data_IF_732781882623
#
_entry.id   IF_732781882623
#
_cell.length_a   1.000
_cell.length_b   1.000
_cell.length_c   1.000
_cell.angle_alpha   90.00
_cell.angle_beta   90.00
_cell.angle_gamma   90.00
#
_symmetry.space_group_name_H-M   'P 1'
#
loop_
_entity.id
_entity.type
_entity.pdbx_description
1 polymer ?
#
# COMPACT_ATOMS: atom_id res chain seq x y z
N UNK A 1 -31.36 -20.26 -7.56
CA UNK A 1 -30.72 -19.83 -6.73
C UNK A 1 -29.68 -20.18 -6.06
N UNK A 2 -29.42 -20.80 -5.50
CA UNK A 2 -27.96 -21.33 -5.04
C UNK A 2 -26.71 -21.56 -5.29
N UNK A 3 -27.13 -21.79 -6.94
CA UNK A 3 -25.54 -21.22 -7.99
C UNK A 3 -25.29 -19.96 -8.23
N UNK A 4 -26.18 -18.54 -7.94
CA UNK A 4 -25.85 -17.43 -8.06
C UNK A 4 -25.18 -17.03 -6.73
N UNK A 5 -25.95 -17.46 -5.68
CA UNK A 5 -25.04 -16.90 -4.03
C UNK A 5 -24.36 -17.42 -3.97
N UNK A 6 -23.39 -18.81 -4.43
CA UNK A 6 -22.18 -19.49 -3.97
C UNK A 6 -21.75 -18.44 -5.55
N UNK A 7 -21.89 -18.33 -6.27
CA UNK A 7 -20.44 -17.13 -7.54
C UNK A 7 -20.60 -15.61 -6.74
N UNK A 8 -21.77 -15.35 -5.97
CA UNK A 8 -21.58 -13.60 -5.52
C UNK A 8 -20.67 -14.17 -4.39
N UNK A 9 -20.12 -14.68 -3.84
CA UNK A 9 -19.45 -15.56 -1.89
C UNK A 9 -18.21 -15.52 -2.85
N UNK A 10 -18.12 -16.58 -3.64
CA UNK A 10 -16.56 -16.78 -4.58
C UNK A 10 -16.12 -15.11 -4.63
N UNK A 11 -16.73 -13.95 -5.46
CA UNK A 11 -16.30 -12.87 -6.33
C UNK A 11 -16.43 -11.92 -4.65
N UNK A 12 -16.87 -12.05 -4.07
CA UNK A 12 -16.68 -11.29 -2.75
C UNK A 12 -15.74 -10.67 -2.93
N UNK A 13 -14.14 -11.33 -2.21
CA UNK A 13 -13.17 -11.27 -2.22
C UNK A 13 -12.52 -10.53 -3.01
N UNK A 14 -12.60 -10.39 -4.52
CA UNK A 14 -12.09 -9.64 -5.79
C UNK A 14 -12.79 -8.27 -5.43
N UNK A 15 -14.15 -8.65 -5.68
CA UNK A 15 -14.71 -7.02 -5.89
C UNK A 15 -14.06 -5.98 -4.26
N UNK A 16 -13.91 -6.65 -3.38
CA UNK A 16 -13.32 -5.93 -1.80
C UNK A 16 -12.17 -5.39 -2.46
N UNK A 17 -11.12 -6.40 -2.59
CA UNK A 17 -9.82 -6.37 -3.52
C UNK A 17 -9.75 -4.75 -4.43
N UNK A 18 -10.90 -5.01 -5.41
CA UNK A 18 -11.13 -3.71 -6.34
C UNK A 18 -11.00 -2.47 -5.37
N UNK A 19 -12.26 -2.04 -4.33
CA UNK A 19 -12.23 -1.09 -3.70
C UNK A 19 -11.29 -0.49 -2.92
N UNK A 20 -10.18 -1.65 -2.35
CA UNK A 20 -9.10 -1.58 -1.87
C UNK A 20 -7.82 -0.87 -2.58
N UNK A 21 -8.06 -1.41 -4.05
CA UNK A 21 -6.94 -0.62 -4.74
C UNK A 21 -7.63 0.71 -5.39
N UNK A 22 -8.94 1.13 -5.57
CA UNK A 22 -9.42 2.91 -6.20
C UNK A 22 -8.98 3.10 -4.70
N UNK A 23 -9.22 3.19 -3.53
CA UNK A 23 -9.06 3.44 -2.09
C UNK A 23 -7.27 3.91 -2.01
N UNK A 24 -6.00 3.10 -2.52
CA UNK A 24 -4.96 2.78 -2.57
C UNK A 24 -5.09 4.17 -3.52
N UNK A 25 -5.02 4.01 -4.67
CA UNK A 25 -5.25 5.07 -5.90
C UNK A 25 -5.40 6.68 -5.44
N UNK A 26 -7.00 7.01 -4.65
CA UNK A 26 -7.12 8.03 -3.84
C UNK A 26 -6.38 8.52 -2.80
N UNK A 27 -5.26 7.69 -1.98
CA UNK A 27 -4.61 7.95 -1.36
C UNK A 27 -2.75 8.43 -1.80
N UNK A 28 -2.96 7.94 -2.89
CA UNK A 28 -1.85 8.61 -3.90
C UNK A 28 -1.56 9.90 -4.31
N UNK A 29 -3.23 10.56 -5.13
CA UNK A 29 -3.42 11.79 -5.47
C UNK A 29 -2.99 12.50 -4.52
N UNK A 30 -3.86 12.15 -3.29
CA UNK A 30 -3.93 12.96 -1.82
C UNK A 30 -2.65 13.15 -1.07
N UNK A 31 -1.86 12.29 -1.31
CA UNK A 31 -0.15 12.58 -1.23
C UNK A 31 0.46 13.51 -1.76
N UNK A 32 -0.07 13.44 -3.09
CA UNK A 32 0.82 14.42 -4.35
C UNK A 32 0.23 15.57 -3.88
N UNK A 33 -0.99 15.72 -3.51
CA UNK A 33 -1.26 16.97 -3.41
C UNK A 33 -0.70 17.69 -1.98
N UNK A 34 -0.25 16.80 -0.60
CA UNK A 34 -0.33 17.41 0.19
C UNK A 34 1.22 17.32 0.36
N UNK A 35 1.85 16.73 -0.69
CA UNK A 35 3.77 17.25 -0.91
C UNK A 35 4.05 18.53 -1.74
N UNK A 36 3.30 18.63 -2.89
CA UNK A 36 2.61 20.00 -3.38
C UNK A 36 2.57 21.07 -2.65
N UNK A 37 1.53 20.75 -1.71
CA UNK A 37 1.50 21.93 -0.50
C UNK A 37 2.69 22.04 0.54
N UNK A 38 3.93 21.57 0.43
CA UNK A 38 5.07 21.22 1.19
C UNK A 38 5.20 20.74 2.50
N UNK A 39 4.40 19.29 2.51
CA UNK A 39 4.53 18.76 3.55
C UNK A 39 5.44 17.67 3.21
N UNK A 40 5.81 17.41 4.65
CA UNK A 40 7.03 16.37 4.66
C UNK A 40 6.22 14.85 4.51
N UNK A 41 6.40 13.54 4.00
CA UNK A 41 6.01 12.67 3.55
C UNK A 41 5.79 11.87 4.99
N UNK A 42 7.03 11.74 5.67
CA UNK A 42 7.42 11.50 6.70
C UNK A 42 6.14 11.55 7.94
N UNK A 43 5.79 12.61 8.01
CA UNK A 43 5.00 13.49 8.89
C UNK A 43 3.56 13.00 8.83
N UNK A 44 2.96 12.50 7.46
CA UNK A 44 1.92 12.38 6.69
C UNK A 44 2.22 11.17 7.21
N UNK A 45 3.14 10.19 7.26
CA UNK A 45 3.13 8.41 7.22
C UNK A 45 2.44 8.51 8.77
N UNK A 46 3.41 9.46 9.76
CA UNK A 46 3.15 9.78 11.22
C UNK A 46 1.35 9.26 11.80
N UNK A 47 1.01 10.44 11.01
CA UNK A 47 -0.17 11.00 11.16
C UNK A 47 -1.58 10.03 10.61
N UNK A 48 -1.04 9.59 9.58
CA UNK A 48 -1.63 8.43 9.16
C UNK A 48 -1.98 7.45 10.27
N UNK A 49 -0.88 6.54 11.05
CA UNK A 49 -1.22 5.79 11.39
C UNK A 49 -1.91 6.40 12.82
N UNK A 50 -1.70 7.34 13.43
CA UNK A 50 -2.51 8.25 14.59
C UNK A 50 -3.60 8.17 14.23
N UNK A 51 -4.20 8.90 13.25
CA UNK A 51 -5.67 8.41 12.73
C UNK A 51 -6.32 7.36 12.60
N UNK A 52 -5.96 6.23 12.22
CA UNK A 52 -5.82 4.79 12.10
C UNK A 52 -6.16 4.12 13.08
N UNK A 53 -5.14 4.76 14.19
CA UNK A 53 -5.55 4.11 15.23
C UNK A 53 -6.67 4.44 16.51
N UNK A 54 -6.36 6.00 16.72
CA UNK A 54 -7.95 6.47 17.11
C UNK A 54 -9.58 5.96 16.04
N UNK A 55 -9.24 5.78 15.43
CA UNK A 55 -10.37 5.54 14.25
C UNK A 55 -10.75 4.03 14.81
N UNK A 56 -9.93 2.96 14.41
CA UNK A 56 -10.18 1.94 14.41
C UNK A 56 -9.58 1.07 15.99
N UNK A 57 -9.29 1.83 17.03
CA UNK A 57 -9.14 0.84 18.93
C UNK A 57 -10.42 0.88 19.19
N UNK A 58 -11.44 2.40 19.24
CA UNK A 58 -12.57 2.32 19.71
C UNK A 58 -13.54 1.11 18.70
N UNK A 59 -13.64 1.22 17.44
CA UNK A 59 -14.20 0.32 16.77
C UNK A 59 -14.03 -1.08 17.37
N UNK A 60 -12.68 -1.43 17.34
CA UNK A 60 -12.06 -2.79 17.62
C UNK A 60 -12.69 -3.39 18.91
N UNK A 61 -13.32 -2.19 20.40
CA UNK A 61 -13.12 -2.52 21.43
C UNK A 61 -14.61 -2.76 21.24
N UNK A 62 -15.63 -2.22 20.41
CA UNK A 62 -16.93 -2.29 20.83
C UNK A 62 -17.43 -3.38 19.73
N UNK A 63 -16.95 -3.35 18.60
CA UNK A 63 -17.33 -4.95 17.42
C UNK A 63 -16.65 -6.06 18.10
N UNK A 64 -15.72 -6.24 18.60
CA UNK A 64 -14.73 -7.80 19.16
C UNK A 64 -14.78 -7.59 20.38
N UNK A 65 -15.47 -7.21 21.28
CA UNK A 65 -15.87 -7.19 23.01
C UNK A 65 -16.04 -8.63 23.54
N UNK A 66 -17.31 -8.92 22.28
CA UNK A 66 -17.44 -10.56 22.87
C UNK A 66 -16.64 -11.53 22.40
N UNK A 67 -16.36 -11.54 21.33
CA UNK A 67 -15.17 -12.62 20.42
C UNK A 67 -14.10 -12.25 20.63
N UNK A 68 -13.61 -11.50 21.73
CA UNK A 68 -11.83 -11.14 21.82
C UNK A 68 -11.12 -12.53 22.44
N UNK A 69 -10.18 -13.25 21.30
CA UNK A 69 -9.42 -14.07 21.63
C UNK A 69 -8.02 -13.58 22.47
N UNK A 70 -7.59 -13.94 23.31
CA UNK A 70 -7.11 -13.77 24.65
C UNK A 70 -5.60 -13.37 23.97
N UNK A 71 -4.88 -12.32 24.54
CA UNK A 71 -3.59 -11.69 23.79
C UNK A 71 -2.38 -12.44 24.35
N UNK A 72 -1.79 -12.97 23.34
CA UNK A 72 -0.79 -13.65 23.98
C UNK A 72 0.79 -12.78 23.36
N UNK A 73 1.69 -12.79 24.01
CA UNK A 73 3.36 -12.20 23.85
C UNK A 73 3.46 -12.53 22.35
N UNK A 74 3.22 -13.66 22.00
CA UNK A 74 3.37 -13.80 20.37
C UNK A 74 2.50 -13.55 19.56
N UNK A 75 1.23 -12.78 19.80
CA UNK A 75 0.39 -11.82 18.98
C UNK A 75 0.72 -10.13 18.93
N UNK A 76 0.85 -10.47 20.14
CA UNK A 76 1.94 -8.63 20.74
C UNK A 76 3.07 -8.10 20.00
N UNK A 77 4.15 -9.72 20.00
CA UNK A 77 4.71 -9.15 18.56
C UNK A 77 4.85 -9.09 17.42
N UNK A 78 4.06 -10.20 16.50
CA UNK A 78 3.44 -9.63 15.38
C UNK A 78 3.18 -8.97 14.95
N UNK A 79 2.16 -8.66 15.82
CA UNK A 79 1.61 -6.89 15.37
C UNK A 79 2.45 -5.81 15.39
N UNK A 80 3.71 -5.96 16.30
CA UNK A 80 4.66 -5.04 16.09
C UNK A 80 5.61 -4.87 14.59
N UNK A 81 5.50 -6.54 14.47
CA UNK A 81 6.39 -6.70 13.05
C UNK A 81 5.61 -6.17 12.25
N UNK A 82 4.12 -6.48 11.93
CA UNK A 82 3.27 -5.61 10.59
C UNK A 82 3.43 -4.36 11.43
N UNK A 83 2.88 -3.41 12.34
CA UNK A 83 3.50 -2.42 12.19
C UNK A 83 4.90 -1.45 11.32
N UNK A 84 6.11 -2.08 12.07
CA UNK A 84 7.20 -2.15 12.00
C UNK A 84 7.41 -2.40 10.23
N UNK A 85 7.22 -3.60 9.59
CA UNK A 85 7.48 -3.77 8.38
C UNK A 85 6.12 -3.26 7.11
N UNK A 86 5.37 -3.52 7.94
CA UNK A 86 3.90 -2.77 6.53
C UNK A 86 3.60 -1.16 7.01
N UNK A 87 4.05 -0.65 8.29
CA UNK A 87 3.96 0.62 8.80
C UNK A 87 5.01 1.49 8.36
N UNK A 88 5.66 1.58 8.86
CA UNK A 88 6.84 2.28 8.82
C UNK A 88 8.36 2.16 7.71
N UNK A 89 8.39 0.95 8.05
CA UNK A 89 9.64 0.72 6.78
C UNK A 89 9.48 0.05 5.19
N UNK A 90 8.62 -0.06 5.11
CA UNK A 90 7.54 -0.14 3.32
C UNK A 90 8.08 0.94 3.01
N UNK A 91 6.78 2.04 3.77
CA UNK A 91 7.01 3.07 3.36
C UNK A 91 8.42 4.12 3.41
N UNK A 92 9.14 4.09 3.98
CA UNK A 92 10.10 4.68 3.98
C UNK A 92 11.16 4.44 3.44
N UNK A 93 11.50 3.14 2.79
CA UNK A 93 12.11 2.71 2.05
C UNK A 93 11.58 3.31 0.22
N UNK A 94 10.60 2.90 0.37
CA UNK A 94 9.55 3.21 -1.38
C UNK A 94 9.97 4.63 -1.34
N UNK A 95 9.84 6.02 -0.47
CA UNK A 95 10.22 6.78 -0.21
C UNK A 95 11.76 6.86 -0.24
N UNK A 96 12.85 6.70 0.05
CA UNK A 96 14.14 7.00 -0.55
C UNK A 96 14.20 6.40 -1.49
N UNK A 97 13.66 5.56 -1.83
CA UNK A 97 13.61 5.08 -3.37
C UNK A 97 13.38 6.04 -4.22
N UNK A 98 12.12 6.04 -4.12
CA UNK A 98 11.90 7.74 -5.24
C UNK A 98 12.84 8.80 -5.09
N UNK A 99 13.14 9.45 -4.04
CA UNK A 99 14.29 10.23 -3.95
C UNK A 99 15.44 9.96 -4.28
N UNK A 100 16.12 8.95 -4.38
CA UNK A 100 17.34 8.12 -5.04
C UNK A 100 17.69 7.78 -6.64
N UNK A 101 15.99 7.61 -7.36
CA UNK A 101 15.50 7.11 -8.06
C UNK A 101 14.44 8.15 -9.40
N UNK A 102 13.41 7.35 -10.37
CA UNK A 102 12.58 8.11 -10.87
C UNK A 102 11.38 7.65 -10.15
N UNK A 103 10.65 8.15 -10.26
CA UNK A 103 9.00 7.38 -9.87
C UNK A 103 9.00 6.52 -11.21
N UNK A 104 9.12 6.35 -12.03
CA UNK A 104 9.26 4.89 -13.04
C UNK A 104 9.65 3.78 -12.20
N UNK A 105 10.91 4.02 -12.47
CA UNK A 105 11.93 2.95 -11.73
C UNK A 105 11.13 2.45 -10.14
N UNK A 106 10.78 3.18 -9.31
CA UNK A 106 10.36 2.99 -8.40
C UNK A 106 9.15 2.23 -8.63
N UNK A 107 7.92 2.75 -9.15
CA UNK A 107 6.63 2.48 -9.75
C UNK A 107 6.99 0.85 -10.51
N UNK A 108 7.97 0.34 -10.97
CA UNK A 108 8.51 -1.06 -11.95
C UNK A 108 9.12 -2.06 -10.72
N UNK A 109 9.75 -1.26 -9.42
CA UNK A 109 10.13 -2.84 -8.48
C UNK A 109 8.81 -2.70 -7.89
N UNK A 110 8.29 -2.01 -7.45
CA UNK A 110 6.80 -2.54 -6.77
C UNK A 110 6.02 -3.25 -7.60
N UNK A 111 6.57 -3.20 -8.66
CA UNK A 111 5.89 -4.33 -9.35
C UNK A 111 6.03 -5.38 -9.08
N UNK A 112 7.00 -5.68 -8.57
CA UNK A 112 7.96 -7.52 -8.32
C UNK A 112 7.10 -7.60 -6.82
N UNK A 113 6.73 -7.08 -6.49
CA UNK A 113 6.03 -7.60 -5.25
C UNK A 113 5.18 -8.35 -5.12
N UNK A 114 4.06 -9.01 -5.49
CA UNK A 114 3.74 -10.24 -6.08
C UNK A 114 4.30 -11.87 -5.89
N UNK A 115 5.51 -10.81 -6.94
CA UNK A 115 6.71 -12.21 -7.31
C UNK A 115 7.42 -12.59 -5.79
N UNK A 116 7.71 -11.59 -4.78
CA UNK A 116 8.39 -11.78 -3.54
C UNK A 116 7.40 -12.55 -2.38
N UNK A 117 6.15 -12.03 -3.07
CA UNK A 117 5.41 -12.11 -1.75
C UNK A 117 4.79 -13.45 -2.03
N UNK A 118 5.16 -14.08 -3.41
CA UNK A 118 5.15 -15.95 -3.49
C UNK A 118 6.08 -16.24 -3.38
N UNK A 119 7.40 -15.99 -3.80
CA UNK A 119 8.57 -16.62 -2.94
C UNK A 119 7.99 -17.04 -1.66
N UNK A 120 7.97 -15.77 -0.90
CA UNK A 120 8.22 -15.65 1.05
C UNK A 120 6.55 -16.59 1.19
N UNK A 121 5.55 -16.58 0.46
CA UNK A 121 4.53 -17.71 1.03
C UNK A 121 4.81 -18.99 0.63
N UNK A 122 5.64 -19.40 -0.24
CA UNK A 122 6.13 -20.85 -0.46
C UNK A 122 6.96 -20.67 0.38
N UNK A 123 7.81 -20.08 1.10
CA UNK A 123 9.42 -20.50 1.84
C UNK A 123 8.82 -20.83 3.43
N UNK A 124 7.43 -19.88 3.83
CA UNK A 124 6.89 -19.91 4.82
C UNK A 124 6.04 -20.70 4.91
N UNK A 125 5.24 -21.63 4.18
CA UNK A 125 4.75 -22.90 4.16
C UNK A 125 3.42 -21.98 4.05
N UNK A 126 2.97 -20.83 3.83
CA UNK A 126 1.61 -20.75 3.43
C UNK A 126 1.21 -20.96 1.95
N UNK A 127 1.76 -21.00 1.25
CA UNK A 127 1.38 -21.75 0.08
C UNK A 127 2.03 -23.18 -0.50
N UNK A 128 1.39 -23.82 -1.24
CA UNK A 128 2.17 -24.69 -1.57
C UNK A 128 2.48 -25.18 -3.11
N UNK A 129 3.48 -25.39 -3.56
CA UNK A 129 3.81 -25.06 -4.92
C UNK A 129 3.65 -26.40 -5.20
N UNK A 130 2.63 -26.59 -6.13
CA UNK A 130 2.24 -28.15 -6.59
C UNK A 130 2.50 -27.79 -8.09
N UNK A 131 3.43 -27.50 -8.96
CA UNK A 131 3.49 -27.31 -10.29
C UNK A 131 2.93 -28.56 -10.99
N UNK A 132 2.26 -29.54 -10.45
CA UNK A 132 1.61 -30.74 -11.18
C UNK A 132 -0.27 -30.62 -11.57
N UNK A 133 -0.21 -29.51 -10.33
CA UNK A 133 -1.76 -29.41 -9.88
C UNK A 133 -2.10 -27.79 -11.28
N UNK A 134 -3.19 -27.82 -11.57
CA UNK A 134 -3.93 -26.61 -12.63
C UNK A 134 -3.89 -25.85 -12.02
N UNK A 135 -4.54 -25.22 -10.57
CA UNK A 135 -4.61 -24.49 -9.64
C UNK A 135 -3.29 -24.01 -9.41
N UNK A 136 -2.07 -24.74 -9.15
CA UNK A 136 -0.48 -24.56 -8.98
C UNK A 136 -0.07 -23.56 -10.38
N UNK A 137 -0.35 -23.92 -11.50
CA UNK A 137 0.01 -23.48 -12.60
C UNK A 137 -0.62 -22.13 -13.20
N UNK A 138 -1.68 -21.73 -12.67
CA UNK A 138 -2.46 -21.11 -12.83
C UNK A 138 -1.83 -19.90 -11.92
N UNK A 139 -1.95 -20.07 -10.97
CA UNK A 139 -1.23 -19.19 -9.72
C UNK A 139 0.60 -18.12 -10.06
N UNK A 140 1.36 -19.65 -10.77
CA UNK A 140 2.39 -18.89 -11.21
C UNK A 140 2.19 -18.44 -12.43
N UNK A 141 1.59 -18.44 -13.58
CA UNK A 141 1.06 -17.94 -14.72
C UNK A 141 0.12 -16.42 -14.58
N UNK A 142 -0.48 -16.56 -13.51
CA UNK A 142 -1.21 -15.34 -13.40
C UNK A 142 -0.20 -14.30 -12.56
N UNK A 143 0.83 -14.59 -11.82
CA UNK A 143 1.59 -13.98 -11.19
C UNK A 143 2.74 -13.29 -12.20
N UNK A 144 2.94 -14.05 -13.20
CA UNK A 144 3.97 -13.41 -14.18
C UNK A 144 3.36 -12.85 -15.37
N UNK A 145 1.83 -13.06 -15.81
CA UNK A 145 0.88 -12.12 -16.30
C UNK A 145 1.25 -10.88 -15.43
N UNK A 146 0.79 -11.00 -14.35
CA UNK A 146 0.40 -9.68 -14.27
C UNK A 146 1.72 -8.53 -13.42
N UNK A 147 2.79 -9.46 -13.35
CA UNK A 147 4.34 -8.88 -13.56
C UNK A 147 4.30 -8.15 -14.70
N UNK A 148 4.87 -8.93 -16.14
CA UNK A 148 4.63 -8.57 -17.23
C UNK A 148 3.92 -7.19 -17.73
N UNK A 149 2.86 -7.50 -17.45
CA UNK A 149 1.72 -6.54 -17.93
C UNK A 149 2.05 -5.30 -17.05
N UNK A 150 2.28 -5.14 -16.00
CA UNK A 150 2.86 -3.76 -14.97
C UNK A 150 4.24 -3.38 -15.43
N UNK A 151 5.03 -3.91 -16.20
CA UNK A 151 6.31 -3.85 -16.53
C UNK A 151 5.88 -3.06 -17.75
N UNK A 152 5.73 -3.93 -18.72
CA UNK A 152 4.72 -3.25 -20.02
C UNK A 152 4.43 -1.50 -19.82
N UNK A 153 3.28 -1.31 -18.61
CA UNK A 153 2.93 -0.52 -18.39
C UNK A 153 3.91 0.67 -18.07
N UNK A 154 5.07 0.42 -17.26
CA UNK A 154 5.68 1.00 -16.95
C UNK A 154 7.37 1.76 -17.56
N UNK A 155 7.48 0.40 -18.47
CA UNK A 155 9.05 0.95 -19.44
C UNK A 155 8.52 1.25 -20.92
N UNK A 156 7.11 0.76 -21.46
CA UNK A 156 7.25 1.24 -22.46
C UNK A 156 5.88 2.77 -22.66
N UNK A 157 6.65 3.62 -23.16
CA UNK A 157 6.42 4.93 -23.58
C UNK A 157 5.55 5.15 -24.82
N UNK A 158 4.47 4.66 -24.88
CA UNK A 158 3.71 4.65 -26.03
C UNK A 158 3.19 6.08 -26.50
N UNK A 159 2.32 7.02 -27.26
CA UNK A 159 1.96 7.89 -27.90
C UNK A 159 0.84 8.71 -27.01
N UNK A 160 1.65 10.02 -26.70
CA UNK A 160 0.00 10.73 -26.23
C UNK A 160 -1.34 10.55 -26.05
N UNK A 161 -1.93 10.28 -25.49
CA UNK A 161 -3.58 10.09 -25.96
C UNK A 161 -3.91 11.33 -25.24
N UNK A 162 -4.70 12.26 -25.80
CA UNK A 162 -5.49 12.85 -25.11
C UNK A 162 -6.93 12.05 -24.88
N UNK A 163 -7.06 12.48 -23.63
CA UNK A 163 -8.17 11.79 -23.24
C UNK A 163 -8.84 12.85 -22.95
N UNK A 164 -10.41 13.56 -23.36
CA UNK A 164 -10.96 15.08 -23.25
C UNK A 164 -10.92 15.59 -21.80
N UNK A 165 -11.06 16.94 -22.30
CA UNK A 165 -10.05 17.83 -20.90
C UNK A 165 -11.66 17.80 -20.39
N UNK A 166 -11.65 17.48 -18.94
CA UNK A 166 -12.87 17.30 -17.83
C UNK A 166 -12.32 18.71 -17.16
N UNK A 167 -12.70 19.72 -17.65
CA UNK A 167 -12.05 20.91 -16.31
C UNK A 167 -12.32 21.36 -15.19
N UNK A 168 -11.75 20.46 -13.93
CA UNK A 168 -11.88 20.66 -12.93
C UNK A 168 -10.32 21.70 -12.56
N UNK A 169 -10.99 23.05 -12.61
CA UNK A 169 -9.88 23.95 -12.02
C UNK A 169 -9.25 23.54 -10.15
N UNK A 170 -9.04 22.59 -9.68
CA UNK A 170 -8.72 22.59 -8.35
C UNK A 170 -7.50 23.51 -8.00
N UNK A 171 -6.45 23.63 -8.74
CA UNK A 171 -5.27 24.48 -8.35
C UNK A 171 -4.89 25.13 -9.09
N UNK A 172 -3.91 26.23 -8.58
CA UNK A 172 -3.03 27.24 -8.96
C UNK A 172 -1.76 26.86 -9.14
N UNK A 173 -1.36 25.93 -10.27
CA UNK A 173 0.28 25.57 -10.17
C UNK A 173 1.22 26.71 -9.76
N UNK A 174 1.92 26.62 -8.96
CA UNK A 174 3.49 27.66 -8.68
C UNK A 174 4.00 25.75 -9.02
N UNK A 175 4.84 26.33 -10.36
CA UNK A 175 5.70 24.91 -10.46
C UNK A 175 6.96 25.14 -9.79
N UNK A 176 7.11 24.10 -9.24
CA UNK A 176 8.59 23.47 -9.13
C UNK A 176 8.84 21.95 -9.05
N UNK A 177 9.33 21.47 -10.54
CA UNK A 177 9.83 20.38 -10.69
C UNK A 177 11.31 20.23 -9.94
N UNK A 178 11.34 19.53 -8.83
CA UNK A 178 12.53 19.21 -8.65
C UNK A 178 12.99 18.16 -9.64
N UNK A 179 13.97 18.66 -10.64
CA UNK A 179 14.58 17.96 -11.64
C UNK A 179 16.00 17.28 -10.47
N UNK A 180 15.55 15.80 -10.52
CA UNK A 180 16.47 15.56 -9.59
C UNK A 180 17.81 15.09 -10.91
N UNK A 181 18.61 15.75 -10.48
CA UNK A 181 19.96 15.03 -11.23
C UNK A 181 20.33 13.82 -11.36
N UNK A 182 20.34 13.31 -12.52
CA UNK A 182 21.29 11.86 -12.37
C UNK A 182 22.32 11.82 -11.92
N UNK A 183 22.89 12.19 -10.28
CA UNK A 183 24.23 11.73 -10.40
C UNK A 183 24.29 10.38 -10.02
N UNK A 184 25.52 10.00 -10.41
CA UNK A 184 26.58 9.00 -10.52
C UNK A 184 25.42 7.35 -10.02
N UNK A 185 26.09 6.50 -10.83
CA UNK A 185 25.51 5.47 -10.75
C UNK A 185 25.25 4.50 -8.68
N UNK A 186 26.02 4.75 -8.23
CA UNK A 186 26.00 4.28 -6.76
C UNK A 186 24.70 5.01 -6.06
N UNK A 187 24.19 6.12 -6.77
CA UNK A 187 22.89 6.39 -6.26
C UNK A 187 21.55 5.93 -6.68
N UNK A 188 21.46 5.11 -7.90
CA UNK A 188 20.87 4.36 -8.37
C UNK A 188 20.71 2.67 -8.15
N UNK A 189 21.69 2.52 -7.79
CA UNK A 189 21.99 1.20 -7.22
C UNK A 189 21.25 1.38 -5.54
N UNK A 190 21.63 2.11 -4.84
CA UNK A 190 21.60 2.85 -3.56
C UNK A 190 19.49 2.60 -3.53
N UNK A 191 19.09 3.56 -4.52
CA UNK A 191 17.67 3.43 -4.70
C UNK A 191 16.80 2.16 -5.19
N UNK A 192 17.68 1.26 -6.21
CA UNK A 192 17.22 0.03 -6.29
C UNK A 192 17.12 -0.98 -5.34
N UNK A 193 18.19 -1.11 -4.05
CA UNK A 193 18.04 -1.61 -2.73
C UNK A 193 16.83 -1.22 -1.96
N UNK A 194 16.77 0.20 -1.70
CA UNK A 194 15.86 0.59 -0.69
C UNK A 194 14.36 0.01 -1.45
N UNK A 195 14.36 0.18 -2.90
CA UNK A 195 12.87 -0.04 -3.73
C UNK A 195 12.57 -1.90 -3.63
N UNK A 196 14.00 -2.65 -3.32
CA UNK A 196 13.86 -4.08 -3.10
C UNK A 196 13.25 -4.20 -1.89
N UNK A 197 13.49 -3.57 -0.69
CA UNK A 197 13.78 -4.13 0.58
C UNK A 197 12.03 -3.17 1.32
N UNK A 198 11.75 -1.95 0.37
CA UNK A 198 10.42 -1.70 0.35
C UNK A 198 9.61 -3.03 -0.10
N UNK A 199 9.44 -3.56 -1.00
CA UNK A 199 8.92 -4.81 -1.71
C UNK A 199 9.07 -5.89 -1.00
N UNK A 200 9.91 -6.02 -0.26
CA UNK A 200 10.50 -7.21 0.90
C UNK A 200 9.51 -6.81 1.66
N UNK A 201 9.60 -5.77 2.66
CA UNK A 201 8.70 -5.02 3.97
C UNK A 201 7.02 -5.44 3.59
N UNK A 202 7.12 -5.12 2.84
CA UNK A 202 5.48 -5.40 2.22
C UNK A 202 5.06 -6.38 1.90
N UNK A 203 5.89 -7.28 1.48
CA UNK A 203 5.02 -8.89 1.43
C UNK A 203 5.98 -9.58 2.91
N UNK A 204 6.67 -9.41 3.63
CA UNK A 204 6.76 -9.60 5.10
C UNK A 204 5.52 -9.34 5.62
N UNK A 205 5.09 -8.39 5.57
CA UNK A 205 3.98 -7.59 6.22
C UNK A 205 2.63 -8.73 5.76
N UNK A 206 2.41 -8.98 4.35
CA UNK A 206 1.31 -10.02 4.16
C UNK A 206 1.12 -11.17 4.75
N UNK A 207 2.43 -11.47 4.71
CA UNK A 207 3.12 -13.15 5.47
C UNK A 207 2.57 -13.28 6.68
N UNK A 208 3.11 -11.81 7.53
CA UNK A 208 2.82 -11.89 9.16
C UNK A 208 1.56 -11.94 9.55
N UNK A 209 0.74 -11.01 8.51
CA UNK A 209 -0.86 -10.95 8.82
C UNK A 209 -0.89 -11.81 8.10
N UNK A 210 -0.82 -12.40 7.65
CA UNK A 210 -1.65 -14.17 7.54
C UNK A 210 -1.58 -15.52 8.30
N UNK A 211 -0.48 -15.69 8.83
CA UNK A 211 0.24 -15.86 10.34
C UNK A 211 -0.84 -15.72 11.51
N UNK A 212 -0.85 -14.42 11.87
CA UNK A 212 -1.26 -14.08 12.47
C UNK A 212 -2.80 -13.95 12.39
N UNK A 213 -3.48 -13.55 11.75
CA UNK A 213 -5.13 -14.06 10.93
C UNK A 213 -5.58 -15.34 11.53
N UNK A 214 -3.87 -16.78 11.60
CA UNK A 214 -4.85 -17.84 11.87
C UNK A 214 -4.97 -17.80 13.44
N UNK A 215 -4.26 -17.47 14.04
CA UNK A 215 -4.13 -17.33 15.37
C UNK A 215 -4.96 -16.55 16.51
N UNK A 216 -5.51 -15.24 15.59
CA UNK A 216 -5.97 -14.24 16.20
C UNK A 216 -6.80 -13.53 15.21
N UNK A 217 -8.16 -14.47 15.02
CA UNK A 217 -8.82 -13.76 13.68
C UNK A 217 -9.94 -12.43 14.16
N UNK A 218 -9.75 -11.88 15.17
CA UNK A 218 -10.02 -10.28 15.17
C UNK A 218 -9.36 -9.46 14.06
N UNK A 219 -10.07 -9.04 12.85
CA UNK A 219 -8.86 -8.43 12.05
C UNK A 219 -9.37 -6.62 12.72
N UNK A 220 -10.71 -6.47 13.24
CA UNK A 220 -10.36 -5.24 14.01
C UNK A 220 -9.07 -4.74 14.81
N UNK A 221 -9.14 -5.68 15.80
CA UNK A 221 -8.43 -5.91 16.63
C UNK A 221 -6.97 -5.79 16.61
N UNK A 222 -6.14 -7.04 15.64
CA UNK A 222 -5.33 -7.20 14.59
C UNK A 222 -4.61 -5.89 14.13
N UNK A 223 -5.58 -4.96 13.33
CA UNK A 223 -5.65 -3.98 12.67
C UNK A 223 -5.32 -2.60 13.44
N UNK A 224 -6.00 -2.61 14.64
CA UNK A 224 -5.66 -1.31 16.06
C UNK A 224 -4.40 -1.40 16.81
N UNK A 225 -3.98 -2.81 16.46
CA UNK A 225 -2.48 -3.18 17.25
C UNK A 225 -1.28 -2.58 16.35
N UNK A 226 -1.56 -3.37 15.05
CA UNK A 226 -1.02 -2.88 14.23
C UNK A 226 -0.50 -0.97 13.84
N UNK A 227 -1.70 -0.85 13.52
CA UNK A 227 -1.38 0.66 13.45
C UNK A 227 -1.07 1.62 14.32
N UNK A 228 -1.24 1.31 15.63
CA UNK A 228 -0.43 1.68 17.46
C UNK A 228 0.81 1.65 17.25
N UNK A 229 1.22 0.30 16.85
CA UNK A 229 2.78 0.03 16.66
C UNK A 229 3.47 1.09 15.35
N UNK A 230 2.65 0.95 13.86
CA UNK A 230 2.50 1.85 13.10
C UNK A 230 3.00 3.35 13.47
N UNK A 231 2.21 3.59 14.37
CA UNK A 231 2.18 5.15 14.95
C UNK A 231 3.46 5.44 15.65
N UNK A 232 3.85 4.58 16.77
CA UNK A 232 4.81 4.65 17.85
C UNK A 232 6.14 4.50 16.91
N UNK A 233 6.47 3.78 15.93
CA UNK A 233 8.23 3.30 14.89
C UNK A 233 7.90 5.21 14.06
N UNK A 234 6.74 5.33 13.55
CA UNK A 234 6.90 5.92 12.01
C UNK A 234 6.95 7.85 12.79
N UNK A 235 6.16 7.71 14.15
CA UNK A 235 6.89 9.03 14.98
C UNK A 235 7.66 9.22 15.51
N UNK A 236 8.39 8.18 16.00
CA UNK A 236 9.76 8.24 16.24
C UNK A 236 11.07 8.71 15.12
N UNK A 237 10.84 7.96 13.80
CA UNK A 237 11.28 8.03 12.69
C UNK A 237 11.62 9.58 12.26
N UNK A 238 10.18 10.13 11.95
CA UNK A 238 9.66 11.19 12.08
C UNK A 238 10.45 12.22 12.47
N UNK A 239 10.15 12.39 13.92
CA UNK A 239 10.82 13.40 14.64
C UNK A 239 12.40 13.26 14.56
N UNK A 240 13.08 11.64 14.77
CA UNK A 240 14.57 11.63 14.69
C UNK A 240 15.33 12.37 12.87
N UNK A 241 14.49 12.86 12.08
CA UNK A 241 14.53 13.41 10.85
C UNK A 241 14.16 14.21 10.18
N UNK A 242 13.13 14.81 10.76
CA UNK A 242 12.14 16.10 10.32
C UNK A 242 12.54 16.86 11.32
N UNK A 243 13.46 18.19 11.39
CA UNK A 243 13.55 19.10 11.72
C UNK A 243 12.60 19.86 12.26
N UNK A 244 12.06 20.32 11.05
CA UNK A 244 11.16 21.28 10.50
C UNK A 244 9.67 20.92 11.48
N UNK A 245 9.59 22.17 12.93
CA UNK A 245 8.62 21.72 13.22
C UNK A 245 7.08 22.73 12.35
N UNK A 246 7.61 23.56 11.57
CA UNK A 246 6.08 23.85 10.42
C UNK A 246 5.29 22.84 9.72
N UNK A 247 6.10 21.46 9.73
CA UNK A 247 5.72 20.19 8.83
C UNK A 247 4.76 19.44 9.78
N UNK A 248 4.74 19.43 10.84
CA UNK A 248 3.69 19.25 12.06
C UNK A 248 2.45 19.74 12.24
N UNK A 249 2.46 21.19 11.56
CA UNK A 249 0.98 21.50 11.47
C UNK A 249 0.19 21.53 10.59
N UNK A 250 -1.25 20.57 11.52
CA UNK A 250 -2.40 20.42 10.91
C UNK A 250 -3.08 21.71 10.70
N UNK A 251 -3.56 22.17 9.78
CA UNK A 251 -4.65 23.17 9.40
C UNK A 251 -5.82 22.67 8.86
N UNK A 252 -6.94 23.69 8.77
CA UNK A 252 -8.10 23.05 7.58
C UNK A 252 -7.48 23.29 6.36
N UNK A 253 -6.48 22.34 6.18
CA UNK A 253 -6.13 22.55 4.79
C UNK A 253 -5.90 20.80 4.32
N UNK A 254 -5.65 20.49 2.96
CA UNK A 254 -5.14 19.80 2.17
C UNK A 254 -4.54 18.61 3.18
N UNK A 255 -3.49 19.39 4.25
CA UNK A 255 -2.91 18.30 4.37
C UNK A 255 -3.19 17.37 5.93
N UNK A 256 -4.56 17.75 6.55
CA UNK A 256 -5.57 17.24 7.21
C UNK A 256 -6.62 16.23 6.72
N UNK A 257 -7.08 16.63 5.50
CA UNK A 257 -7.92 15.86 4.38
C UNK A 257 -6.74 14.55 4.37
N UNK A 258 -5.72 14.43 3.55
CA UNK A 258 -4.98 13.77 3.12
C UNK A 258 -4.47 13.19 4.20
N UNK A 259 -4.04 13.38 5.79
CA UNK A 259 -3.56 12.22 7.05
C UNK A 259 -5.35 11.65 7.46
N UNK A 260 -6.33 12.24 7.74
CA UNK A 260 -7.68 11.40 7.45
C UNK A 260 -7.85 10.39 6.53
N UNK A 261 -8.04 11.20 5.51
CA UNK A 261 -8.04 9.72 4.41
C UNK A 261 -7.15 8.55 4.79
N UNK A 262 -6.04 9.11 4.54
CA UNK A 262 -4.77 7.48 4.66
C UNK A 262 -4.86 7.27 6.29
N UNK A 263 -5.11 7.55 7.19
CA UNK A 263 -5.30 6.99 7.90
C UNK A 263 -6.48 6.37 8.56
N UNK A 264 -7.85 7.10 8.32
CA UNK A 264 -9.21 5.92 8.81
C UNK A 264 -9.71 4.99 7.72
N UNK A 265 -9.45 5.68 6.20
CA UNK A 265 -9.94 4.86 4.70
C UNK A 265 -9.30 4.41 5.15
N UNK A 266 -7.84 4.20 4.56
CA UNK A 266 -6.72 3.10 4.22
C UNK A 266 -6.25 2.72 5.10
N UNK A 267 -5.66 2.94 5.89
CA UNK A 267 -4.80 2.29 7.09
C UNK A 267 -5.91 1.61 8.03
N UNK A 268 -6.88 2.21 8.40
CA UNK A 268 -8.26 1.51 9.00
C UNK A 268 -9.00 0.50 8.36
N UNK A 269 -9.71 1.51 7.59
CA UNK A 269 -11.23 0.20 6.84
C UNK A 269 -10.38 -0.82 5.88
N UNK A 270 -9.67 -0.03 4.64
CA UNK A 270 -9.28 -1.42 4.06
C UNK A 270 -8.32 -2.32 4.50
N UNK A 271 -7.28 -1.75 5.80
CA UNK A 271 -6.47 -3.17 5.97
C UNK A 271 -6.99 -3.69 7.25
N UNK A 272 -8.63 -3.57 7.54
CA UNK A 272 -9.30 -4.96 7.75
C UNK A 272 -9.74 -5.97 7.01
N UNK A 273 -10.05 -5.01 5.87
CA UNK A 273 -10.47 -5.41 4.45
C UNK A 273 -9.48 -6.39 3.86
N UNK A 274 -8.59 -5.70 3.45
CA UNK A 274 -7.34 -6.69 3.56
C UNK A 274 -7.10 -8.27 4.27
N UNK A 275 -6.94 -7.65 5.49
CA UNK A 275 -6.76 -8.98 6.49
C UNK A 275 -7.79 -9.76 6.51
N UNK A 276 -9.14 -9.52 6.16
CA UNK A 276 -9.94 -10.66 5.90
C UNK A 276 -9.57 -11.50 4.56
N UNK A 277 -9.18 -10.55 3.42
CA UNK A 277 -9.17 -11.04 2.10
C UNK A 277 -7.73 -12.03 2.27
N UNK A 278 -6.86 -11.69 3.06
CA UNK A 278 -5.31 -12.77 3.16
C UNK A 278 -6.05 -13.71 4.12
N UNK A 279 -6.82 -13.53 5.07
CA UNK A 279 -7.66 -14.69 5.75
C UNK A 279 -8.31 -15.91 4.77
N UNK A 280 -9.26 -15.62 4.35
CA UNK A 280 -9.87 -16.10 2.78
C UNK A 280 -9.01 -16.86 1.80
N UNK A 281 -8.49 -16.31 1.01
CA UNK A 281 -7.65 -16.62 -0.39
C UNK A 281 -6.06 -16.24 0.36
N UNK A 282 -5.29 -16.34 1.09
CA UNK A 282 -3.92 -15.83 1.44
C UNK A 282 -3.07 -14.78 0.70
N UNK A 283 -2.00 -14.21 1.24
CA UNK A 283 -1.26 -13.10 0.92
C UNK A 283 -1.07 -13.05 -0.60
N UNK A 284 -0.37 -14.03 -1.22
CA UNK A 284 -0.29 -13.95 -2.63
C UNK A 284 -1.85 -13.53 -3.48
N UNK A 285 -2.78 -13.63 -3.41
CA UNK A 285 -4.18 -13.37 -3.52
C UNK A 285 -4.22 -11.71 -3.38
N UNK A 286 -3.70 -11.25 -2.53
CA UNK A 286 -4.01 -9.95 -2.18
C UNK A 286 -2.58 -9.12 -3.00
N UNK A 287 -1.75 -9.50 -3.13
CA UNK A 287 -0.69 -9.28 -3.72
C UNK A 287 -0.86 -8.65 -5.30
N UNK A 288 -1.31 -9.77 -5.97
CA UNK A 288 -1.67 -9.82 -7.09
C UNK A 288 -2.64 -8.55 -7.59
N UNK A 289 -3.19 -8.05 -6.72
CA UNK A 289 -4.01 -6.74 -7.25
C UNK A 289 -3.43 -5.67 -6.99
N UNK A 290 -2.11 -5.40 -6.44
CA UNK A 290 -0.88 -4.22 -6.40
C UNK A 290 -0.89 -3.53 -7.83
N UNK A 291 -0.81 -4.57 -8.80
CA UNK A 291 -0.41 -3.84 -10.22
C UNK A 291 -1.46 -2.90 -10.50
N UNK A 292 -2.91 -3.16 -10.50
CA UNK A 292 -4.18 -2.49 -10.37
C UNK A 292 -4.03 -1.08 -9.87
N UNK A 293 -3.92 -0.70 -8.80
CA UNK A 293 -3.66 0.47 -8.18
C UNK A 293 -2.78 1.48 -9.13
N UNK A 294 -1.91 1.29 -10.18
CA UNK A 294 -0.88 2.37 -10.54
C UNK A 294 -1.53 2.37 -11.93
N UNK A 295 -2.84 1.38 -12.78
CA UNK A 295 -3.24 1.34 -13.47
C UNK A 295 -4.10 2.58 -13.49
N UNK A 296 -5.30 2.43 -12.03
CA UNK A 296 -6.29 3.15 -11.56
C UNK A 296 -5.37 4.45 -11.49
N UNK A 297 -4.40 4.81 -10.50
CA UNK A 297 -3.22 5.97 -10.50
C UNK A 297 -3.22 6.91 -11.86
N UNK A 298 -3.11 6.39 -12.75
CA UNK A 298 -2.66 6.54 -14.49
C UNK A 298 -3.80 7.25 -14.56
N UNK A 299 -4.95 6.35 -14.57
CA UNK A 299 -6.11 7.15 -15.48
C UNK A 299 -6.57 8.21 -14.72
N UNK A 300 -6.58 8.34 -13.10
CA UNK A 300 -7.10 9.18 -12.32
C UNK A 300 -6.40 10.99 -12.35
N UNK A 301 -5.02 10.28 -12.66
CA UNK A 301 -3.29 11.65 -12.46
C UNK A 301 -3.71 12.02 -13.95
N UNK A 302 -4.37 11.59 -14.99
CA UNK A 302 -4.54 11.94 -16.24
C UNK A 302 -5.45 12.68 -16.94
N UNK A 303 -6.83 12.75 -15.56
CA UNK A 303 -8.35 13.11 -15.82
C UNK A 303 -8.17 14.41 -15.05
N UNK A 304 -7.89 13.85 -13.43
CA UNK A 304 -7.72 14.97 -12.27
C UNK A 304 -6.72 15.69 -11.99
N UNK A 305 -5.39 15.75 -12.77
CA UNK A 305 -3.99 16.43 -12.72
C UNK A 305 -3.16 17.17 -13.53
N UNK A 306 -4.22 16.89 -14.66
CA UNK A 306 -3.59 17.19 -16.44
C UNK A 306 -2.18 16.27 -16.81
N UNK A 307 -2.12 15.61 -15.91
CA UNK A 307 -0.74 14.51 -16.42
C UNK A 307 -1.15 13.97 -17.67
N UNK A 308 0.08 14.44 -18.74
CA UNK A 308 0.05 13.16 -19.85
C UNK A 308 0.09 11.79 -19.79
N UNK A 309 -0.65 11.55 -20.13
CA UNK A 309 -1.02 9.58 -20.10
C UNK A 309 0.08 9.45 -21.61
N UNK A 310 1.04 8.62 -21.13
CA UNK A 310 1.79 7.56 -21.93
C UNK A 310 1.44 6.31 -21.86
N UNK A 311 0.39 5.98 -23.24
CA UNK A 311 0.25 4.57 -23.70
C UNK A 311 1.59 3.63 -23.23
N UNK A 312 2.14 2.80 -22.78
CA UNK A 312 3.38 2.31 -22.49
C UNK A 312 3.68 2.14 -21.07
#
# INVERSE_FOLDING_TARGET
>A
MKNVCNVVQAMKPTLLMLVVQIAFAGVNIFYKLAVNDGMSLRVIVAYRFLFATTFIAPLALILERKKRTKMNRTILFQSFLCGLFGGSLAQNFYLQALSLTSATFASAMANLVPAITFIMAVCFGLERLNLKTTPGKAKIMGTLIGISGAMVLTFVKGKDIKIGTFHFNLLHQKGAHPQVHATAGANIVMGALCALASGVSYASWLIIQAKMSKKYPNPYSSTALMSLWGALVSIVFALCLERDWSQWRLGWNIRLWTAAYAGIVVSGIMVVVISWCIKMRGPLFVSVFNPLMLVIVALAGSTMLKEKLHLG
#
